data_IF_670275336268
#
_entry.id   IF_670275336268
#
_cell.length_a   1.000
_cell.length_b   1.000
_cell.length_c   1.000
_cell.angle_alpha   90.00
_cell.angle_beta   90.00
_cell.angle_gamma   90.00
#
_symmetry.space_group_name_H-M   'P 1'
#
loop_
_entity.id
_entity.type
_entity.pdbx_description
1 polymer ?
#
# COMPACT_ATOMS: atom_id res chain seq x y z
N UNK A 1 -3.43 6.37 -0.11
CA UNK A 1 -3.83 5.29 -1.08
C UNK A 1 -3.24 5.17 -2.22
N UNK A 2 -2.90 4.56 -2.70
CA UNK A 2 -2.49 4.10 -4.71
C UNK A 2 -3.57 3.99 -5.29
N UNK A 3 -3.86 3.96 -6.27
CA UNK A 3 -4.84 3.27 -7.61
C UNK A 3 -4.06 3.28 -8.63
N UNK A 4 -4.20 1.86 -8.58
CA UNK A 4 -3.83 0.95 -9.74
C UNK A 4 -4.85 0.84 -10.92
N UNK A 5 -4.41 1.10 -12.33
CA UNK A 5 -5.19 0.48 -13.34
C UNK A 5 -5.49 -1.00 -13.57
N UNK A 6 -6.39 -1.65 -13.06
CA UNK A 6 -6.92 -3.13 -13.73
C UNK A 6 -7.65 -3.11 -15.14
N UNK A 7 -7.51 -4.11 -15.82
CA UNK A 7 -8.26 -4.34 -17.09
C UNK A 7 -9.13 -5.66 -16.81
N UNK A 8 -10.15 -5.02 -17.11
CA UNK A 8 -11.46 -5.88 -17.15
C UNK A 8 -11.45 -6.74 -18.45
N UNK A 9 -11.33 -7.82 -18.85
CA UNK A 9 -11.81 -8.95 -20.11
C UNK A 9 -12.62 -9.66 -20.30
N UNK A 10 -13.97 -9.88 -20.84
CA UNK A 10 -15.24 -10.68 -20.67
C UNK A 10 -14.91 -11.84 -21.96
N UNK A 11 -15.06 -12.94 -22.21
CA UNK A 11 -15.67 -13.14 -23.28
C UNK A 11 -17.33 -14.37 -23.46
N UNK A 12 -17.49 -14.11 -24.44
CA UNK A 12 -19.15 -14.64 -24.72
C UNK A 12 -19.69 -15.96 -23.19
N UNK A 13 -18.42 -16.82 -23.09
CA UNK A 13 -18.89 -18.19 -21.96
C UNK A 13 -17.57 -17.56 -21.27
N UNK A 14 -17.19 -16.60 -21.07
CA UNK A 14 -16.08 -16.61 -19.47
C UNK A 14 -16.47 -15.87 -18.53
N UNK A 15 -15.84 -15.80 -17.08
CA UNK A 15 -15.90 -15.05 -15.99
C UNK A 15 -15.21 -13.49 -16.66
N UNK A 16 -15.66 -12.89 -15.92
CA UNK A 16 -14.60 -11.44 -16.10
C UNK A 16 -13.35 -11.41 -15.38
N UNK A 17 -12.57 -11.24 -15.99
CA UNK A 17 -10.83 -11.92 -15.78
C UNK A 17 -10.27 -10.33 -15.53
N UNK A 18 -9.37 -9.71 -14.52
CA UNK A 18 -9.34 -8.39 -14.43
C UNK A 18 -7.43 -8.96 -14.02
N UNK A 19 -6.83 -7.88 -15.18
CA UNK A 19 -5.20 -8.25 -15.10
C UNK A 19 -5.07 -6.81 -14.28
N UNK A 20 -3.34 -6.79 -13.91
CA UNK A 20 -3.15 -5.41 -13.69
C UNK A 20 -1.65 -5.80 -14.51
N UNK A 21 -1.64 -4.10 -15.35
CA UNK A 21 -0.42 -4.02 -16.66
C UNK A 21 0.60 -3.74 -15.29
N UNK A 22 0.74 -2.87 -14.12
CA UNK A 22 1.93 -2.85 -13.21
C UNK A 22 2.32 -3.67 -12.19
N UNK A 23 1.23 -5.03 -12.41
CA UNK A 23 1.82 -6.36 -11.49
C UNK A 23 1.50 -7.66 -12.61
N UNK A 24 2.81 -7.68 -13.22
CA UNK A 24 2.24 -8.78 -14.02
C UNK A 24 2.44 -10.14 -13.10
N UNK A 25 1.37 -10.86 -14.07
CA UNK A 25 1.42 -12.11 -13.01
C UNK A 25 -0.03 -12.18 -11.84
N UNK A 26 -0.46 -10.88 -11.55
CA UNK A 26 -1.53 -10.80 -10.44
C UNK A 26 -2.62 -10.40 -11.42
N UNK A 27 -3.39 -11.84 -11.39
CA UNK A 27 -4.65 -12.10 -12.52
C UNK A 27 -5.52 -12.25 -11.37
N UNK A 28 -7.17 -12.04 -11.14
CA UNK A 28 -8.35 -12.77 -10.83
C UNK A 28 -9.41 -12.81 -11.58
N UNK A 29 -10.27 -13.54 -10.83
CA UNK A 29 -11.92 -13.34 -11.69
C UNK A 29 -13.14 -13.40 -10.77
N UNK A 30 -14.19 -13.04 -11.69
CA UNK A 30 -15.50 -13.08 -10.65
C UNK A 30 -16.61 -13.13 -12.08
N UNK A 31 -17.35 -14.11 -11.32
CA UNK A 31 -18.75 -14.04 -12.50
C UNK A 31 -19.48 -13.11 -12.63
N UNK A 32 -19.30 -11.49 -11.92
CA UNK A 32 -20.07 -10.63 -12.29
C UNK A 32 -19.02 -10.02 -12.11
N UNK A 33 -19.43 -8.13 -12.19
CA UNK A 33 -19.22 -7.05 -12.23
C UNK A 33 -18.34 -6.33 -10.34
N UNK A 34 -19.34 -7.07 -9.73
CA UNK A 34 -19.02 -6.40 -8.38
C UNK A 34 -18.04 -7.67 -7.86
N UNK A 35 -18.21 -9.15 -8.19
CA UNK A 35 -17.43 -10.24 -7.62
C UNK A 35 -15.81 -9.88 -8.26
N UNK A 36 -15.92 -9.39 -9.70
CA UNK A 36 -14.46 -9.10 -10.29
C UNK A 36 -13.94 -8.15 -9.52
N UNK A 37 -14.34 -7.35 -9.03
CA UNK A 37 -13.98 -5.85 -8.74
C UNK A 37 -13.62 -6.11 -7.38
N UNK A 38 -14.15 -6.57 -6.53
CA UNK A 38 -14.06 -7.03 -4.85
C UNK A 38 -12.38 -8.05 -5.24
N UNK A 39 -12.76 -9.16 -6.04
CA UNK A 39 -11.62 -10.22 -6.32
C UNK A 39 -10.52 -9.29 -6.18
N UNK A 40 -10.31 -8.60 -7.57
CA UNK A 40 -9.33 -7.61 -8.14
C UNK A 40 -8.83 -6.79 -6.60
N UNK A 41 -9.71 -6.11 -6.00
CA UNK A 41 -9.07 -5.32 -4.89
C UNK A 41 -7.94 -6.47 -3.59
N UNK A 42 -8.96 -7.77 -3.68
CA UNK A 42 -8.05 -8.72 -2.96
C UNK A 42 -7.00 -9.38 -3.55
N UNK A 43 -6.95 -9.14 -4.53
CA UNK A 43 -5.68 -9.52 -5.44
C UNK A 43 -4.55 -9.01 -5.35
N UNK A 44 -4.96 -7.44 -5.25
CA UNK A 44 -3.50 -6.73 -5.77
C UNK A 44 -3.29 -6.60 -4.47
N UNK A 45 -4.11 -6.35 -3.14
CA UNK A 45 -3.38 -6.10 -1.71
C UNK A 45 -2.48 -7.46 -1.62
N UNK A 46 -2.86 -8.69 -2.06
CA UNK A 46 -2.34 -9.63 -1.58
C UNK A 46 -1.09 -9.44 -2.14
N UNK A 47 -0.89 -9.30 -3.48
CA UNK A 47 0.31 -9.34 -4.35
C UNK A 47 1.25 -8.20 -3.77
N UNK A 48 0.76 -7.29 -3.54
CA UNK A 48 1.81 -6.15 -2.97
C UNK A 48 1.92 -6.17 -1.66
N UNK A 49 1.47 -7.07 -0.81
CA UNK A 49 1.91 -7.46 0.68
C UNK A 49 3.02 -8.04 0.60
N UNK A 50 3.12 -9.61 -0.60
CA UNK A 50 3.98 -10.14 -0.73
C UNK A 50 5.22 -9.74 -1.55
N UNK A 51 5.01 -8.58 -2.03
CA UNK A 51 6.58 -7.79 -2.87
C UNK A 51 7.16 -7.26 -1.22
N UNK A 52 6.33 -6.60 -0.85
CA UNK A 52 6.18 -6.16 0.64
C UNK A 52 7.50 -6.94 1.75
N UNK A 53 6.73 -8.58 1.63
CA UNK A 53 7.34 -9.29 2.61
C UNK A 53 9.03 -9.72 1.63
N UNK A 54 8.77 -9.67 0.85
CA UNK A 54 10.47 -9.96 -0.18
C UNK A 54 11.11 -8.99 -0.41
N UNK A 55 10.98 -7.47 0.29
CA UNK A 55 12.17 -6.57 -0.15
C UNK A 55 11.74 -6.41 -1.63
N UNK A 56 10.66 -6.54 -2.35
CA UNK A 56 10.84 -5.97 -3.72
C UNK A 56 10.01 -4.49 -3.69
N UNK A 57 10.74 -3.68 -4.58
CA UNK A 57 9.76 -2.65 -5.16
C UNK A 57 8.68 -2.64 -5.22
N UNK A 58 7.98 -1.65 -5.15
CA UNK A 58 6.73 -1.42 -5.10
C UNK A 58 6.20 -0.62 -6.61
N UNK A 59 5.88 -0.75 -7.91
CA UNK A 59 6.13 0.29 -9.04
C UNK A 59 5.16 0.97 -8.35
N UNK A 60 5.43 2.60 -8.68
CA UNK A 60 3.87 3.49 -8.66
C UNK A 60 3.03 3.38 -9.63
N UNK A 61 1.88 3.61 -9.74
CA UNK A 61 1.09 3.62 -10.80
C UNK A 61 1.28 4.23 -11.93
N UNK A 62 1.30 3.55 -12.78
CA UNK A 62 1.46 4.01 -14.54
C UNK A 62 0.47 4.85 -14.72
N UNK A 63 0.29 6.31 -15.71
CA UNK A 63 -0.76 6.63 -15.87
C UNK A 63 -1.58 6.06 -16.85
N UNK A 64 -2.76 6.19 -17.04
CA UNK A 64 -3.74 5.58 -17.99
C UNK A 64 -3.44 5.69 -19.31
N UNK A 65 -3.00 6.69 -19.93
CA UNK A 65 -2.62 6.58 -21.38
C UNK A 65 -0.94 6.01 -21.46
N UNK A 66 -0.31 5.76 -20.90
CA UNK A 66 0.89 4.72 -20.75
C UNK A 66 0.13 3.22 -20.75
N UNK A 67 -1.09 3.14 -20.23
CA UNK A 67 -1.40 1.86 -20.14
C UNK A 67 -2.20 1.37 -21.49
N UNK A 68 -3.02 2.88 -22.01
CA UNK A 68 -3.87 2.66 -22.65
C UNK A 68 -3.21 2.21 -24.03
N UNK A 69 -1.60 2.90 -24.33
CA UNK A 69 -0.78 2.71 -25.64
C UNK A 69 -0.56 1.43 -26.08
N UNK A 70 -0.59 0.38 -25.32
CA UNK A 70 -0.29 -0.71 -25.41
C UNK A 70 -1.65 -1.72 -26.38
N UNK A 71 -1.53 -2.08 -27.38
CA UNK A 71 -2.76 -2.24 -28.27
C UNK A 71 -3.51 -3.59 -27.63
N UNK A 72 -2.81 -4.22 -26.64
CA UNK A 72 -3.60 -5.81 -26.14
C UNK A 72 -4.11 -4.70 -24.74
N UNK A 73 -4.16 -4.18 -24.47
CA UNK A 73 -4.81 -3.59 -23.16
C UNK A 73 -6.04 -2.46 -23.84
N UNK A 74 -5.81 -1.82 -24.70
CA UNK A 74 -7.16 -1.82 -25.15
C UNK A 74 -8.03 -2.98 -25.42
N UNK A 75 -8.19 -3.71 -25.69
CA UNK A 75 -8.93 -4.65 -25.79
C UNK A 75 -9.79 -4.94 -24.14
N UNK A 76 -9.43 -4.74 -23.21
CA UNK A 76 -9.68 -4.78 -21.86
C UNK A 76 -10.91 -3.19 -21.56
N UNK A 77 -11.31 -3.42 -20.68
CA UNK A 77 -11.91 -2.03 -19.64
C UNK A 77 -10.98 -1.72 -18.96
N UNK A 78 -10.72 -0.07 -18.42
CA UNK A 78 -10.06 0.44 -17.72
C UNK A 78 -10.68 0.66 -16.21
N UNK A 79 -10.39 0.25 -14.81
CA UNK A 79 -11.36 0.24 -13.62
C UNK A 79 -9.84 0.84 -12.88
N UNK A 80 -9.87 1.98 -11.97
CA UNK A 80 -8.85 1.76 -10.76
C UNK A 80 -9.42 1.27 -10.01
N UNK A 81 -8.34 0.29 -9.49
CA UNK A 81 -8.59 -0.31 -8.11
C UNK A 81 -7.69 0.40 -6.89
N UNK A 82 -8.37 0.15 -5.83
CA UNK A 82 -7.07 1.27 -4.75
C UNK A 82 -6.85 0.04 -3.89
N UNK A 83 -5.27 0.26 -3.68
CA UNK A 83 -4.43 -0.74 -2.60
C UNK A 83 -4.05 0.73 -2.14
N UNK A 84 -4.14 -0.01 -0.39
CA UNK A 84 -3.58 0.58 1.05
C UNK A 84 -2.07 -0.11 1.23
N UNK A 85 -1.21 1.13 1.45
CA UNK A 85 0.57 0.68 1.76
C UNK A 85 -0.30 -0.17 3.40
N UNK A 86 0.51 -1.21 3.12
CA UNK A 86 0.70 -2.22 4.86
C UNK A 86 0.91 -1.40 5.60
N UNK A 87 0.29 -1.18 6.91
CA UNK A 87 0.72 -0.53 7.83
C UNK A 87 2.36 -0.80 8.34
N UNK A 88 3.09 -0.33 8.63
CA UNK A 88 4.80 -0.32 9.36
C UNK A 88 4.93 -1.62 10.21
N UNK A 89 5.09 -2.71 10.27
CA UNK A 89 5.28 -3.41 11.47
C UNK A 89 6.11 -2.93 12.95
N UNK A 90 5.62 -3.08 14.01
CA UNK A 90 5.75 -2.44 15.26
C UNK A 90 7.16 -3.88 15.70
N UNK A 91 7.75 -3.21 16.12
CA UNK A 91 9.27 -3.74 16.93
C UNK A 91 9.45 -3.09 17.98
N UNK A 92 9.62 -4.52 18.57
CA UNK A 92 9.89 -3.92 20.23
C UNK A 92 11.61 -3.26 20.30
N UNK A 93 12.07 -2.29 20.87
CA UNK A 93 13.50 -1.92 20.56
C UNK A 93 14.04 -1.47 22.31
N UNK A 94 15.01 -1.88 22.72
CA UNK A 94 14.89 -1.59 23.92
C UNK A 94 16.38 -0.09 23.19
N UNK A 95 16.16 0.61 24.40
CA UNK A 95 17.10 1.83 24.47
C UNK A 95 17.37 2.43 25.95
N UNK A 96 18.83 3.01 25.95
CA UNK A 96 19.09 3.50 26.53
C UNK A 96 18.85 4.84 27.36
N UNK A 97 18.82 5.88 28.09
CA UNK A 97 18.42 7.06 28.14
C UNK A 97 18.94 7.49 29.55
N UNK A 98 19.21 8.78 29.55
CA UNK A 98 19.87 9.89 31.10
C UNK A 98 18.18 9.44 31.55
N UNK A 99 18.52 9.50 32.78
CA UNK A 99 17.02 9.48 33.78
C UNK A 99 16.16 10.18 33.63
N UNK A 100 16.89 12.05 33.57
CA UNK A 100 16.52 12.94 33.61
C UNK A 100 15.84 13.14 31.95
N UNK A 101 16.57 12.70 31.19
CA UNK A 101 15.41 13.12 30.09
C UNK A 101 14.09 12.04 29.73
N UNK A 102 14.50 10.51 30.34
CA UNK A 102 13.46 9.87 30.43
C UNK A 102 12.12 10.07 31.44
N UNK A 103 12.29 11.25 32.40
CA UNK A 103 11.68 11.85 33.18
C UNK A 103 10.60 12.50 32.15
N UNK A 104 11.60 13.44 31.29
CA UNK A 104 11.23 14.76 30.46
C UNK A 104 10.40 14.14 29.83
N UNK A 105 10.62 13.01 28.91
CA UNK A 105 9.16 12.46 27.75
C UNK A 105 8.20 12.06 28.60
N UNK A 106 8.68 11.82 30.00
CA UNK A 106 7.04 11.15 30.59
C UNK A 106 6.23 11.99 30.78
N UNK A 107 6.65 12.94 31.12
CA UNK A 107 5.49 14.45 31.21
C UNK A 107 5.15 14.71 30.24
N UNK A 108 6.31 14.87 29.71
CA UNK A 108 5.31 15.58 28.35
C UNK A 108 4.37 14.70 27.55
N UNK A 109 4.63 13.48 27.31
CA UNK A 109 4.04 12.76 27.00
C UNK A 109 2.78 12.63 27.47
N UNK A 110 2.62 12.40 28.86
CA UNK A 110 1.17 12.40 29.67
C UNK A 110 0.44 13.53 29.34
N UNK A 111 1.12 14.58 29.15
CA UNK A 111 0.20 16.01 29.16
C UNK A 111 -0.38 16.30 27.27
N UNK A 112 0.33 15.42 26.87
CA UNK A 112 -0.32 15.24 25.37
C UNK A 112 -1.36 13.63 24.76
N UNK A 113 -1.42 13.24 25.78
CA UNK A 113 -2.15 11.76 25.48
C UNK A 113 -1.36 11.24 25.12
N UNK A 114 -0.13 11.05 24.99
CA UNK A 114 0.69 10.39 24.29
C UNK A 114 1.24 8.96 25.27
N UNK A 115 1.74 7.76 24.78
CA UNK A 115 2.60 7.02 25.00
C UNK A 115 4.20 7.06 25.40
N UNK A 116 5.14 6.50 25.78
CA UNK A 116 6.80 7.05 25.87
C UNK A 116 6.79 6.54 24.44
N UNK A 117 6.51 5.37 23.79
CA UNK A 117 6.88 4.90 22.51
C UNK A 117 6.33 6.31 21.09
N UNK A 118 5.22 6.28 21.43
CA UNK A 118 4.91 7.38 20.58
C UNK A 118 4.78 8.63 20.60
N UNK A 119 5.43 9.37 22.11
CA UNK A 119 6.50 10.33 21.91
C UNK A 119 7.85 10.34 21.15
N UNK A 120 8.38 9.12 21.52
CA UNK A 120 9.94 8.81 20.39
C UNK A 120 9.56 8.93 19.23
N UNK A 121 8.45 7.91 18.70
CA UNK A 121 8.35 7.73 17.57
C UNK A 121 7.95 8.90 16.53
N UNK A 122 7.20 10.02 17.61
CA UNK A 122 6.90 11.10 16.65
C UNK A 122 8.21 12.54 16.88
N UNK A 123 8.73 12.24 17.79
CA UNK A 123 9.99 13.56 17.93
C UNK A 123 11.39 12.89 16.74
N UNK A 124 11.10 11.13 16.23
CA UNK A 124 12.41 11.00 15.61
C UNK A 124 11.67 11.16 14.09
N UNK A 125 10.38 11.47 14.03
CA UNK A 125 9.84 11.50 13.01
C UNK A 125 10.26 13.16 12.22
N UNK A 126 9.84 13.53 13.06
CA UNK A 126 10.07 15.17 13.02
C UNK A 126 11.75 15.76 13.19
N UNK A 127 12.77 15.30 13.57
CA UNK A 127 13.73 15.36 13.12
C UNK A 127 14.49 14.90 11.84
N UNK A 128 13.76 14.06 11.38
CA UNK A 128 14.49 13.20 10.20
C UNK A 128 13.64 14.39 9.33
N UNK A 129 12.65 14.83 9.11
CA UNK A 129 12.18 15.89 8.58
C UNK A 129 12.91 16.85 8.77
N UNK A 130 13.44 16.94 9.41
CA UNK A 130 13.87 18.73 9.11
C UNK A 130 15.63 18.76 8.50
N UNK A 131 15.99 17.05 8.76
CA UNK A 131 17.69 16.79 8.22
C UNK A 131 16.76 17.25 6.42
N UNK A 132 15.97 16.15 6.19
CA UNK A 132 15.96 16.20 4.79
C UNK A 132 15.23 17.68 4.16
N UNK A 133 15.15 18.18 4.89
CA UNK A 133 13.85 20.08 4.43
C UNK A 133 15.39 20.67 3.54
#
# INVERSE_FOLDING_TARGET
MRQYVGLIHKEAESDYSVSFPDFPGCITAGRDLDEARAMAEEALAFHVEGLAEDGEAIPEPSPLESVMAESLNRAGVAILVPVRSPAPKTMRVNITLPEDILTAIDRYAERHGLSRSGFIAKAAKAAMKLEDA
#
